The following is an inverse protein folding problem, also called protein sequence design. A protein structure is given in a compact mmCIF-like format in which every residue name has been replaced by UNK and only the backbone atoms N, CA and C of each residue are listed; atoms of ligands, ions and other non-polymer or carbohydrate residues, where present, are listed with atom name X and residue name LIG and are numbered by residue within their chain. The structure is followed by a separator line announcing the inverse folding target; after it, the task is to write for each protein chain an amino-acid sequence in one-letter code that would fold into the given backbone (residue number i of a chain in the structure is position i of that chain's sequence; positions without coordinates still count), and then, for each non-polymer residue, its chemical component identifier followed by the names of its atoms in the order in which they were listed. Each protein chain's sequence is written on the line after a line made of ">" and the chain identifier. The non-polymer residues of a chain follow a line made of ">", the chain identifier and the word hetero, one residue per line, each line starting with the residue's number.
data_IF_013937806382
#
_entry.id   IF_013937806382
#
_cell.length_a   1.000
_cell.length_b   1.000
_cell.length_c   1.000
_cell.angle_alpha   90.00
_cell.angle_beta   90.00
_cell.angle_gamma   90.00
#
_symmetry.space_group_name_H-M   'P 1'
#
loop_
_entity.id
_entity.type
_entity.pdbx_description
1 polymer ?
#
# COMPACT_ATOMS: atom_id res chain seq x y z
N UNK A 1 -8.54 -5.94 27.63
CA UNK A 1 -7.06 -5.88 27.91
C UNK A 1 -6.90 -7.39 27.01
N UNK A 2 -5.80 -7.03 25.73
CA UNK A 2 -5.05 -8.66 25.38
C UNK A 2 -4.06 -9.17 26.33
N UNK A 3 -4.52 -10.46 26.95
CA UNK A 3 -3.64 -11.32 27.48
C UNK A 3 -1.82 -10.91 26.66
N UNK A 4 -1.29 -10.27 27.56
CA UNK A 4 0.05 -9.81 26.31
C UNK A 4 1.30 -11.14 26.39
N UNK A 5 0.69 -12.13 27.21
CA UNK A 5 1.53 -13.83 26.83
C UNK A 5 1.13 -14.26 25.74
N UNK A 6 -0.35 -14.27 25.27
CA UNK A 6 -0.49 -14.85 23.86
C UNK A 6 -0.05 -13.77 23.31
N UNK A 7 0.08 -12.20 23.23
CA UNK A 7 0.80 -11.28 22.06
C UNK A 7 2.30 -12.11 21.81
N UNK A 8 2.77 -12.58 22.99
CA UNK A 8 3.88 -12.55 23.00
C UNK A 8 4.54 -14.14 21.96
N UNK A 9 3.37 -14.74 22.13
CA UNK A 9 3.52 -16.42 22.06
C UNK A 9 3.10 -16.42 20.78
N UNK A 10 2.29 -15.63 19.87
CA UNK A 10 1.83 -15.39 18.50
C UNK A 10 2.90 -14.91 17.71
N UNK A 11 3.76 -14.13 18.17
CA UNK A 11 4.84 -13.12 17.52
C UNK A 11 5.94 -14.28 17.30
N UNK A 12 5.80 -15.43 17.91
CA UNK A 12 7.20 -16.12 17.66
C UNK A 12 6.78 -17.20 17.19
N UNK A 13 5.11 -16.97 16.65
CA UNK A 13 4.96 -18.26 15.94
C UNK A 13 5.20 -19.13 14.81
N UNK A 14 6.25 -18.40 13.93
CA UNK A 14 6.97 -18.67 12.38
C UNK A 14 8.01 -19.56 13.21
N UNK A 15 8.97 -18.83 14.38
CA UNK A 15 10.32 -19.46 14.87
C UNK A 15 9.91 -20.78 16.01
N UNK A 16 8.66 -20.91 16.22
CA UNK A 16 8.62 -21.77 17.36
C UNK A 16 8.15 -23.28 16.49
N UNK A 17 7.24 -22.95 15.13
CA UNK A 17 6.76 -24.14 14.15
C UNK A 17 7.82 -24.44 13.28
N UNK A 18 9.24 -23.91 13.18
CA UNK A 18 10.34 -24.10 12.56
C UNK A 18 10.98 -25.12 13.30
N UNK A 19 11.47 -24.24 14.72
CA UNK A 19 12.40 -25.01 15.84
C UNK A 19 11.94 -26.23 16.65
N UNK A 20 10.36 -25.99 16.45
CA UNK A 20 9.91 -27.13 17.68
C UNK A 20 9.63 -29.16 16.92
N UNK A 21 10.13 -29.95 17.48
CA UNK A 21 10.79 -31.02 17.21
C UNK A 21 9.33 -31.88 17.80
N UNK A 22 8.00 -32.00 16.85
CA UNK A 22 6.53 -32.11 17.00
C UNK A 22 6.56 -33.48 17.83
N UNK A 23 7.68 -34.59 17.76
CA UNK A 23 7.34 -35.76 18.24
C UNK A 23 7.87 -35.93 20.13
N UNK A 24 9.13 -34.83 19.80
CA UNK A 24 8.63 -34.64 21.39
C UNK A 24 8.35 -33.57 22.07
N UNK A 25 7.27 -32.45 21.44
CA UNK A 25 7.03 -31.60 22.22
C UNK A 25 5.21 -31.99 21.98
N UNK A 26 4.92 -33.11 21.27
CA UNK A 26 3.54 -33.27 21.05
C UNK A 26 3.34 -34.63 22.41
N UNK A 27 4.20 -35.49 22.59
CA UNK A 27 4.30 -35.87 23.70
C UNK A 27 4.49 -35.35 25.07
N UNK A 28 4.94 -34.09 25.52
CA UNK A 28 4.31 -33.83 26.56
C UNK A 28 3.41 -33.23 26.37
N UNK A 29 3.00 -32.27 25.33
CA UNK A 29 1.26 -32.20 25.33
C UNK A 29 0.38 -33.00 25.74
N UNK A 30 0.60 -34.64 25.40
CA UNK A 30 -0.62 -35.77 25.71
C UNK A 30 -0.56 -35.86 26.92
N UNK A 31 1.16 -35.81 27.52
CA UNK A 31 1.13 -36.49 29.15
C UNK A 31 1.15 -35.19 30.16
N UNK A 32 0.85 -33.90 29.71
CA UNK A 32 0.10 -33.30 30.54
C UNK A 32 -1.46 -32.79 30.34
N UNK A 33 -1.94 -33.86 29.72
CA UNK A 33 -3.78 -33.58 29.10
C UNK A 33 -4.27 -32.34 28.01
N UNK A 34 -2.79 -31.49 27.66
CA UNK A 34 -3.33 -30.54 26.98
C UNK A 34 -3.67 -30.77 25.33
N UNK A 35 -3.36 -31.71 24.81
CA UNK A 35 -4.42 -32.19 23.74
C UNK A 35 -4.81 -34.00 23.70
N UNK A 36 -5.24 -34.72 23.36
CA UNK A 36 -5.96 -35.84 23.06
C UNK A 36 -4.58 -36.85 22.75
N UNK A 37 -4.55 -38.17 23.12
CA UNK A 37 -3.70 -38.77 22.52
C UNK A 37 -3.97 -39.21 21.35
N UNK A 38 -5.44 -39.01 20.50
CA UNK A 38 -5.49 -39.33 19.28
C UNK A 38 -5.12 -38.33 18.37
N UNK A 39 -4.95 -36.85 18.60
CA UNK A 39 -4.56 -35.90 18.12
C UNK A 39 -2.82 -36.06 17.58
N UNK A 40 -2.46 -36.85 19.12
CA UNK A 40 -0.89 -36.76 19.02
C UNK A 40 -0.35 -37.76 17.67
N UNK A 41 -1.34 -39.49 17.68
CA UNK A 41 -0.83 -40.25 16.50
C UNK A 41 -1.45 -39.20 15.39
N UNK A 42 -2.04 -38.23 15.27
CA UNK A 42 -2.34 -37.71 14.01
C UNK A 42 -0.61 -36.58 13.72
N UNK A 43 -0.45 -36.14 14.84
CA UNK A 43 1.11 -35.27 14.53
C UNK A 43 1.84 -36.06 14.27
N UNK A 44 1.96 -37.54 14.46
CA UNK A 44 3.35 -38.86 14.58
C UNK A 44 3.00 -38.99 13.43
N UNK A 45 1.59 -39.15 12.05
CA UNK A 45 1.76 -39.28 10.89
C UNK A 45 1.91 -38.28 10.01
N UNK A 46 1.66 -36.79 10.50
CA UNK A 46 2.32 -35.98 9.74
C UNK A 46 2.76 -34.87 10.34
N UNK A 47 4.40 -34.93 9.75
CA UNK A 47 5.61 -34.34 10.71
C UNK A 47 6.21 -33.31 9.99
N UNK A 48 5.49 -31.88 9.65
CA UNK A 48 5.55 -31.01 8.84
C UNK A 48 5.49 -29.65 9.87
N UNK A 49 6.12 -29.24 9.26
CA UNK A 49 6.23 -27.38 9.93
C UNK A 49 4.82 -27.12 9.46
N UNK A 50 3.92 -27.22 8.72
CA UNK A 50 2.57 -26.97 8.42
C UNK A 50 1.80 -27.33 9.49
N UNK A 51 2.42 -28.59 9.80
CA UNK A 51 0.90 -29.13 11.14
C UNK A 51 1.35 -28.87 12.65
N UNK A 52 2.92 -28.22 12.79
CA UNK A 52 3.30 -27.67 13.53
C UNK A 52 2.66 -26.23 13.99
N UNK A 53 2.46 -25.81 13.25
CA UNK A 53 2.25 -24.57 12.87
C UNK A 53 0.55 -24.41 13.42
N UNK A 54 -0.40 -25.72 12.86
CA UNK A 54 -1.36 -25.66 12.95
C UNK A 54 -1.97 -25.95 14.13
N UNK A 55 -0.72 -26.91 14.91
CA UNK A 55 -1.30 -26.96 16.12
C UNK A 55 -0.84 -25.98 17.25
N UNK A 56 0.23 -25.48 17.21
CA UNK A 56 0.57 -24.01 18.11
C UNK A 56 -0.74 -22.85 17.94
N UNK A 57 -1.41 -23.19 16.40
CA UNK A 57 -2.79 -22.13 16.67
C UNK A 57 -3.69 -22.56 17.37
N UNK A 58 -3.86 -24.23 17.10
CA UNK A 58 -5.46 -24.13 18.12
C UNK A 58 -4.79 -24.65 19.33
N UNK A 59 -3.23 -24.39 20.28
CA UNK A 59 -2.69 -24.58 21.34
C UNK A 59 -2.97 -23.41 21.92
N UNK A 60 -2.99 -22.10 21.37
CA UNK A 60 -2.79 -20.64 21.83
C UNK A 60 -4.46 -20.28 22.09
N UNK A 61 -5.94 -21.18 21.67
CA UNK A 61 -7.22 -20.88 21.81
C UNK A 61 -7.55 -21.76 23.24
N UNK A 62 -6.62 -23.28 23.33
CA UNK A 62 -7.42 -23.60 24.01
C UNK A 62 -6.35 -23.98 25.25
N UNK A 63 -4.73 -23.54 25.41
CA UNK A 63 -4.14 -23.67 26.20
C UNK A 63 -3.88 -22.11 26.56
N UNK A 64 -3.96 -22.22 28.08
CA UNK A 64 -2.92 -20.81 28.87
C UNK A 64 -1.11 -20.95 28.27
N UNK A 65 -0.67 -19.69 27.66
CA UNK A 65 0.84 -19.68 27.68
C UNK A 65 1.72 -19.96 28.56
N UNK A 66 1.15 -20.20 29.94
CA UNK A 66 2.80 -20.33 31.03
C UNK A 66 2.49 -22.24 30.48
N UNK A 67 1.17 -22.43 30.56
CA UNK A 67 1.49 -24.26 30.33
C UNK A 67 2.15 -24.31 29.12
N UNK A 68 2.19 -23.66 27.67
CA UNK A 68 2.23 -23.50 26.48
C UNK A 68 4.13 -23.85 26.99
N UNK A 69 4.84 -22.73 27.74
CA UNK A 69 6.14 -22.33 27.55
C UNK A 69 6.43 -23.59 28.79
N UNK A 70 6.13 -24.21 29.63
CA UNK A 70 6.37 -24.91 29.93
C UNK A 70 6.62 -26.74 29.79
N UNK A 71 5.76 -26.70 28.58
CA UNK A 71 5.90 -27.72 28.02
C UNK A 71 6.93 -27.56 27.04
N UNK A 72 7.25 -26.10 26.16
CA UNK A 72 8.53 -25.89 25.42
C UNK A 72 9.80 -26.59 26.28
N UNK A 73 9.77 -26.23 27.73
CA UNK A 73 11.08 -26.65 28.34
C UNK A 73 11.24 -28.08 28.62
N UNK A 74 9.87 -28.58 29.20
CA UNK A 74 9.95 -29.80 29.57
C UNK A 74 10.22 -30.84 28.48
N UNK A 75 9.89 -29.83 26.98
CA UNK A 75 10.45 -30.48 25.53
C UNK A 75 11.41 -30.93 25.00
N UNK A 76 12.52 -30.08 25.91
CA UNK A 76 13.85 -29.98 25.59
C UNK A 76 14.13 -28.38 24.39
N UNK A 77 13.33 -27.54 24.22
CA UNK A 77 13.24 -26.43 23.75
C UNK A 77 13.41 -25.09 25.08
N UNK A 78 13.96 -25.26 25.58
CA UNK A 78 14.48 -23.71 27.06
C UNK A 78 15.15 -22.49 26.25
N UNK A 79 15.62 -23.39 25.10
CA UNK A 79 16.48 -21.72 24.36
C UNK A 79 15.73 -21.14 23.70
N UNK A 80 14.56 -21.87 23.10
CA UNK A 80 13.08 -20.83 22.28
C UNK A 80 12.57 -20.24 23.08
N UNK A 81 12.31 -20.75 24.59
CA UNK A 81 11.88 -19.56 25.82
C UNK A 81 12.31 -18.91 25.96
N UNK A 82 13.70 -18.88 26.47
CA UNK A 82 14.96 -18.16 26.46
C UNK A 82 14.52 -16.39 25.51
N UNK A 83 14.28 -17.03 24.25
CA UNK A 83 14.60 -15.99 23.15
C UNK A 83 13.27 -15.05 23.25
N UNK A 84 12.14 -16.20 23.65
CA UNK A 84 10.72 -15.47 23.95
C UNK A 84 10.48 -14.54 24.87
N UNK A 85 11.51 -14.96 26.39
CA UNK A 85 11.60 -13.83 27.29
C UNK A 85 12.26 -12.96 27.35
N UNK A 86 13.29 -12.90 26.06
CA UNK A 86 14.44 -11.88 26.26
C UNK A 86 13.95 -10.48 25.11
N UNK A 87 12.98 -11.31 24.66
CA UNK A 87 12.55 -10.56 23.23
C UNK A 87 13.56 -10.12 22.46
N UNK A 88 14.74 -11.12 22.37
CA UNK A 88 15.66 -11.50 20.95
C UNK A 88 15.48 -12.29 19.87
N UNK A 89 14.84 -11.90 19.06
CA UNK A 89 14.78 -12.06 18.13
C UNK A 89 15.88 -12.39 17.51
N UNK A 90 16.43 -13.45 17.04
CA UNK A 90 17.45 -13.39 16.08
C UNK A 90 16.98 -13.40 14.87
N UNK A 91 17.45 -12.08 14.39
CA UNK A 91 17.51 -11.30 13.19
C UNK A 91 18.20 -12.30 12.61
N UNK A 92 17.48 -13.26 12.17
CA UNK A 92 18.27 -13.97 10.85
C UNK A 92 17.91 -13.25 9.90
N UNK A 93 19.26 -12.59 9.65
CA UNK A 93 19.74 -11.67 8.78
C UNK A 93 19.60 -12.51 7.07
N UNK A 94 19.03 -13.34 7.03
CA UNK A 94 19.20 -14.06 5.78
C UNK A 94 17.78 -15.18 5.89
N UNK A 95 17.08 -15.00 6.37
CA UNK A 95 15.63 -15.66 6.14
C UNK A 95 14.31 -14.87 6.68
N UNK A 96 14.30 -13.27 6.63
CA UNK A 96 12.83 -12.50 6.19
C UNK A 96 12.18 -13.22 5.37
N UNK A 97 10.79 -13.16 4.73
CA UNK A 97 10.07 -14.08 4.03
C UNK A 97 9.56 -15.61 3.82
N UNK A 98 9.47 -16.19 4.91
CA UNK A 98 8.48 -16.84 4.84
C UNK A 98 7.26 -15.91 4.92
N UNK A 99 6.55 -15.20 4.19
CA UNK A 99 5.39 -14.46 4.38
C UNK A 99 4.56 -16.17 5.07
N UNK A 100 3.92 -16.21 6.37
CA UNK A 100 3.09 -16.91 6.52
C UNK A 100 1.92 -17.11 5.64
N UNK A 101 1.81 -18.76 5.27
CA UNK A 101 0.68 -19.27 4.13
C UNK A 101 -0.12 -18.43 4.60
N UNK A 102 -0.94 -17.23 4.38
CA UNK A 102 -2.28 -16.86 4.85
C UNK A 102 -3.09 -17.74 4.97
N UNK A 103 -3.27 -18.21 6.58
CA UNK A 103 -4.25 -19.08 7.30
C UNK A 103 -5.32 -19.86 6.57
N UNK A 104 -4.87 -21.21 6.00
CA UNK A 104 -5.41 -21.54 4.47
C UNK A 104 -7.15 -21.59 4.54
N UNK A 105 -7.44 -20.56 5.13
CA UNK A 105 -8.78 -21.06 5.50
C UNK A 105 -9.52 -19.85 4.40
N UNK A 106 -8.87 -18.98 3.81
CA UNK A 106 -9.41 -18.37 2.93
C UNK A 106 -8.83 -18.23 1.60
N UNK A 107 -7.87 -19.16 1.25
CA UNK A 107 -7.06 -18.40 0.17
C UNK A 107 -8.15 -18.31 -1.27
N UNK A 108 -9.39 -18.80 -1.40
CA UNK A 108 -10.24 -18.38 -2.45
C UNK A 108 -10.80 -17.24 -2.75
N UNK A 109 -11.28 -16.54 -1.46
CA UNK A 109 -11.66 -15.34 -1.07
C UNK A 109 -10.22 -14.42 -1.54
N UNK A 110 -9.50 -14.41 -1.20
CA UNK A 110 -8.54 -13.67 -1.17
C UNK A 110 -7.81 -13.62 -2.09
N UNK A 111 -7.58 -14.38 -3.46
CA UNK A 111 -7.35 -14.50 -4.71
C UNK A 111 -8.13 -13.84 -5.63
N UNK A 112 -9.69 -13.70 -5.45
CA UNK A 112 -10.58 -12.97 -6.02
C UNK A 112 -10.55 -11.64 -5.41
N UNK A 113 -10.39 -11.11 -4.15
CA UNK A 113 -9.99 -10.14 -3.53
C UNK A 113 -8.98 -8.92 -4.52
N UNK A 114 -8.19 -9.89 -4.45
CA UNK A 114 -6.63 -9.69 -5.11
C UNK A 114 -6.69 -9.14 -6.43
N UNK A 115 -7.27 -10.25 -7.22
CA UNK A 115 -7.60 -9.74 -8.69
C UNK A 115 -8.75 -8.47 -9.25
N UNK A 116 -9.64 -8.35 -7.66
CA UNK A 116 -10.54 -7.26 -8.12
C UNK A 116 -9.87 -6.13 -7.86
N UNK A 117 -8.75 -6.18 -6.76
CA UNK A 117 -8.00 -5.08 -6.23
C UNK A 117 -7.18 -4.62 -7.81
N UNK A 118 -6.38 -5.47 -8.55
CA UNK A 118 -5.68 -5.45 -9.76
C UNK A 118 -6.51 -4.37 -10.69
N UNK A 119 -7.62 -5.42 -10.99
CA UNK A 119 -8.56 -4.76 -12.48
C UNK A 119 -8.99 -3.13 -12.02
N UNK A 120 -9.52 -2.98 -10.63
CA UNK A 120 -9.44 -1.88 -10.29
C UNK A 120 -8.44 -0.70 -10.25
N UNK A 121 -7.32 -1.19 -9.79
CA UNK A 121 -5.57 -0.43 -9.80
C UNK A 121 -5.47 0.06 -11.19
N UNK A 122 -5.73 -1.14 -12.51
CA UNK A 122 -5.35 -1.09 -13.83
C UNK A 122 -6.37 0.21 -14.44
N UNK A 123 -7.62 -0.01 -14.05
CA UNK A 123 -8.76 0.86 -14.15
C UNK A 123 -8.12 2.96 -13.61
N UNK A 124 -7.98 2.87 -12.65
CA UNK A 124 -7.10 4.10 -11.96
C UNK A 124 -5.65 4.35 -13.07
N UNK A 125 -4.76 3.64 -13.33
CA UNK A 125 -3.57 3.72 -14.95
C UNK A 125 -3.83 4.01 -15.48
N UNK A 126 -4.98 3.67 -16.30
CA UNK A 126 -5.24 3.90 -17.82
C UNK A 126 -5.82 4.96 -18.17
N UNK A 127 -5.77 5.83 -17.45
CA UNK A 127 -6.54 7.19 -17.73
C UNK A 127 -7.82 7.13 -17.83
N UNK A 128 -8.78 6.22 -17.83
CA UNK A 128 -10.00 6.22 -17.20
C UNK A 128 -10.64 6.85 -16.01
N UNK A 129 -9.92 7.37 -15.56
CA UNK A 129 -10.27 7.82 -14.48
C UNK A 129 -11.65 8.72 -14.34
N UNK A 130 -11.61 9.51 -14.50
CA UNK A 130 -12.99 10.57 -14.55
C UNK A 130 -14.37 9.52 -14.69
N UNK A 131 -14.28 8.54 -15.57
CA UNK A 131 -15.51 7.40 -15.72
C UNK A 131 -15.62 6.45 -14.63
N UNK A 132 -13.72 6.15 -14.25
CA UNK A 132 -14.18 5.44 -12.52
C UNK A 132 -14.39 5.96 -11.43
N UNK A 133 -14.17 7.49 -11.34
CA UNK A 133 -14.71 7.85 -10.02
C UNK A 133 -16.37 7.66 -9.85
N UNK A 134 -17.28 8.13 -11.01
CA UNK A 134 -18.85 8.05 -10.80
C UNK A 134 -18.89 6.42 -10.80
N UNK A 135 -18.32 5.60 -11.22
CA UNK A 135 -18.45 4.06 -11.58
C UNK A 135 -18.37 3.55 -10.06
N UNK A 136 -17.26 3.62 -9.57
CA UNK A 136 -16.79 3.25 -7.79
C UNK A 136 -17.64 3.68 -6.97
N UNK A 137 -18.03 5.56 -6.93
CA UNK A 137 -18.99 5.69 -6.57
C UNK A 137 -20.25 5.27 -5.68
N UNK A 138 -20.97 5.02 -7.18
CA UNK A 138 -21.80 4.63 -7.30
C UNK A 138 -22.14 3.25 -6.71
N UNK A 139 -20.60 1.63 -7.23
CA UNK A 139 -21.00 0.82 -6.99
C UNK A 139 -20.83 0.50 -5.26
N UNK A 140 -19.42 1.76 -4.71
CA UNK A 140 -19.39 1.65 -3.04
C UNK A 140 -20.60 1.60 -2.36
N UNK A 141 -20.98 2.62 -3.09
CA UNK A 141 -22.71 3.09 -2.03
C UNK A 141 -23.60 1.73 -2.57
N UNK A 142 -23.73 1.22 -3.18
CA UNK A 142 -24.16 0.05 -3.90
C UNK A 142 -23.86 -1.40 -2.76
N UNK A 143 -23.15 -1.42 -2.47
CA UNK A 143 -22.44 -2.58 -1.35
C UNK A 143 -22.92 -2.37 -0.45
N UNK A 144 -22.19 -0.49 0.02
CA UNK A 144 -22.68 -0.51 1.20
C UNK A 144 -24.22 -0.94 1.44
N UNK A 145 -24.78 -0.15 0.79
CA UNK A 145 -26.63 -0.32 1.52
C UNK A 145 -26.94 -1.46 1.68
N UNK A 146 -26.26 -2.98 1.17
CA UNK A 146 -26.53 -3.95 0.93
C UNK A 146 -25.88 -4.80 2.35
N UNK A 147 -24.60 -4.47 2.84
CA UNK A 147 -24.24 -4.41 4.00
C UNK A 147 -25.36 -3.57 4.64
N UNK A 148 -25.33 -2.66 4.90
CA UNK A 148 -26.00 -1.93 6.23
C UNK A 148 -27.78 -2.54 6.16
N UNK A 149 -28.45 -3.32 5.37
CA UNK A 149 -29.35 -3.75 4.96
C UNK A 149 -29.60 -5.27 6.19
N UNK A 150 -28.37 -5.78 6.50
CA UNK A 150 -28.04 -6.76 7.21
C UNK A 150 -28.35 -8.49 6.77
N UNK A 151 -29.11 -8.49 5.45
CA UNK A 151 -29.71 -9.39 4.75
C UNK A 151 -28.49 -10.27 3.90
N UNK A 152 -27.50 -10.08 4.32
CA UNK A 152 -26.48 -10.80 3.75
C UNK A 152 -26.03 -12.29 4.59
N UNK A 153 -25.43 -13.10 4.36
CA UNK A 153 -24.56 -14.40 4.81
C UNK A 153 -23.26 -13.28 5.59
N UNK A 154 -22.63 -14.10 6.72
CA UNK A 154 -21.39 -13.47 6.95
C UNK A 154 -20.47 -13.65 6.03
N UNK A 155 -20.17 -14.61 4.82
CA UNK A 155 -19.42 -14.86 3.60
C UNK A 155 -19.79 -13.76 3.15
N UNK A 156 -21.14 -13.56 2.51
CA UNK A 156 -20.98 -12.58 1.56
C UNK A 156 -21.06 -11.32 1.62
N UNK A 157 -21.46 -10.86 3.28
CA UNK A 157 -21.05 -9.55 3.78
C UNK A 157 -19.60 -9.36 3.81
N UNK A 158 -18.68 -10.40 4.51
CA UNK A 158 -17.31 -10.28 4.13
C UNK A 158 -16.33 -9.97 2.65
N UNK A 159 -17.15 -10.85 1.56
CA UNK A 159 -16.78 -10.27 -0.02
C UNK A 159 -17.46 -8.70 -0.23
N UNK A 160 -18.92 -8.48 0.18
CA UNK A 160 -19.00 -7.04 0.03
C UNK A 160 -18.58 -5.91 0.63
N UNK A 161 -18.01 -6.43 1.98
CA UNK A 161 -17.17 -5.35 2.33
C UNK A 161 -15.85 -4.94 1.81
N UNK A 162 -15.11 -6.23 1.75
CA UNK A 162 -13.60 -6.40 1.32
C UNK A 162 -13.61 -5.43 -0.21
N UNK A 163 -15.02 -5.91 -1.00
CA UNK A 163 -14.89 -4.88 -2.26
C UNK A 163 -15.44 -3.42 -2.30
N UNK A 164 -16.18 -3.10 -1.32
CA UNK A 164 -16.64 -2.06 -1.08
C UNK A 164 -15.35 -1.03 -0.49
N UNK A 165 -14.57 -2.07 0.34
CA UNK A 165 -13.53 -1.37 1.18
C UNK A 165 -12.28 -0.61 0.01
N UNK A 166 -12.13 -2.02 -1.23
CA UNK A 166 -10.92 -1.68 -1.84
C UNK A 166 -11.63 -0.38 -2.94
N UNK A 167 -13.05 -0.27 -3.03
CA UNK A 167 -13.54 1.02 -4.25
C UNK A 167 -13.20 2.09 -3.33
N UNK A 168 -13.61 2.68 -2.00
CA UNK A 168 -13.49 3.23 -1.66
C UNK A 168 -11.85 3.92 -1.19
N UNK A 169 -10.93 3.13 -1.10
CA UNK A 169 -9.51 3.28 -1.08
C UNK A 169 -9.22 3.78 -2.49
N UNK A 170 -9.24 3.58 -3.62
CA UNK A 170 -9.30 3.99 -4.92
C UNK A 170 -9.60 5.08 -5.60
N UNK A 171 -11.01 5.15 -4.80
CA UNK A 171 -11.90 6.62 -4.85
C UNK A 171 -10.92 7.72 -4.28
N UNK A 172 -10.46 7.33 -3.12
CA UNK A 172 -9.73 8.16 -2.10
C UNK A 172 -8.21 8.50 -3.19
N UNK A 173 -7.90 7.26 -4.04
CA UNK A 173 -6.72 7.50 -4.75
C UNK A 173 -6.74 8.45 -6.09
N UNK A 174 -7.82 8.54 -6.66
CA UNK A 174 -8.65 8.93 -8.01
C UNK A 174 -8.87 10.84 -7.55
N UNK A 175 -9.78 10.39 -6.01
CA UNK A 175 -9.43 12.11 -6.13
C UNK A 175 -7.91 12.82 -5.33
N UNK A 176 -7.29 12.11 -5.33
CA UNK A 176 -5.99 12.76 -4.81
C UNK A 176 -5.22 13.04 -6.13
N UNK A 177 -4.98 12.19 -6.63
CA UNK A 177 -4.59 11.87 -7.92
C UNK A 177 -4.83 13.38 -9.29
N UNK A 178 -6.09 13.23 -9.21
CA UNK A 178 -6.82 13.96 -10.33
C UNK A 178 -7.28 15.59 -9.66
N UNK A 179 -7.48 15.62 -8.49
CA UNK A 179 -8.25 16.71 -8.42
C UNK A 179 -7.24 17.96 -8.26
N UNK A 180 -7.65 19.18 -8.38
CA UNK A 180 -6.89 20.25 -8.74
C UNK A 180 -6.36 20.70 -7.20
N UNK A 181 -6.74 20.50 -5.95
CA UNK A 181 -6.19 20.65 -4.77
C UNK A 181 -6.44 19.37 -3.80
N UNK A 182 -5.50 18.87 -3.59
CA UNK A 182 -4.74 17.50 -3.01
C UNK A 182 -5.53 17.48 -1.03
N UNK A 183 -5.42 18.76 -1.10
CA UNK A 183 -6.58 18.82 0.85
C UNK A 183 -7.79 18.78 0.27
N UNK A 184 -8.53 18.58 -0.56
CA UNK A 184 -9.96 18.06 -0.63
C UNK A 184 -10.17 16.52 -0.62
N UNK A 185 -8.93 15.78 -0.14
CA UNK A 185 -9.23 14.88 0.03
C UNK A 185 -9.59 14.51 1.78
N UNK A 186 -9.41 15.74 2.31
CA UNK A 186 -9.47 15.53 4.04
C UNK A 186 -10.89 15.90 4.07
N UNK A 187 -11.29 15.40 5.19
CA UNK A 187 -12.92 15.01 5.75
C UNK A 187 -14.02 14.31 4.37
N UNK A 188 -13.40 13.57 3.81
CA UNK A 188 -14.47 12.68 2.93
C UNK A 188 -15.08 11.81 3.80
N UNK A 189 -16.25 11.82 3.10
CA UNK A 189 -17.53 10.46 3.84
C UNK A 189 -16.84 9.20 3.26
N UNK A 190 -15.87 9.06 2.97
CA UNK A 190 -15.42 7.54 1.79
C UNK A 190 -14.51 7.39 3.34
N UNK A 191 -13.58 7.95 4.00
CA UNK A 191 -12.59 7.50 5.17
C UNK A 191 -13.80 7.06 6.58
N UNK A 192 -14.94 7.47 6.75
CA UNK A 192 -15.87 7.19 7.61
C UNK A 192 -16.87 5.93 7.29
N UNK A 193 -17.12 5.70 6.12
CA UNK A 193 -17.52 4.16 5.72
C UNK A 193 -16.29 3.33 5.02
N UNK A 194 -15.18 3.24 5.16
CA UNK A 194 -13.42 2.75 5.52
C UNK A 194 -13.73 2.26 7.51
N UNK A 195 -13.93 3.45 7.47
CA UNK A 195 -13.68 2.51 8.84
C UNK A 195 -14.95 1.93 9.50
N UNK A 196 -16.26 1.90 9.16
CA UNK A 196 -17.02 1.19 9.07
C UNK A 196 -17.22 0.03 8.99
N UNK A 197 -16.37 -0.26 7.78
CA UNK A 197 -16.06 -1.30 6.91
C UNK A 197 -15.33 -2.37 7.51
N UNK A 198 -14.35 -1.73 8.38
CA UNK A 198 -12.92 -2.74 8.96
C UNK A 198 -13.44 -4.35 9.83
N UNK A 199 -14.03 -3.99 10.41
CA UNK A 199 -15.13 -4.93 11.49
C UNK A 199 -15.58 -6.15 10.68
N UNK A 200 -15.81 -5.35 9.42
CA UNK A 200 -16.77 -6.45 8.69
C UNK A 200 -16.13 -7.66 7.47
N UNK A 201 -14.70 -6.64 7.23
CA UNK A 201 -14.03 -7.19 6.11
C UNK A 201 -13.31 -9.17 6.56
N UNK A 202 -12.88 -9.98 5.27
CA UNK A 202 -12.33 -10.93 5.72
C UNK A 202 -10.83 -11.05 7.02
N UNK A 203 -10.56 -9.69 6.28
CA UNK A 203 -8.91 -9.27 7.87
C UNK A 203 -9.11 -8.01 8.45
N UNK A 204 -9.68 -7.82 9.06
CA UNK A 204 -9.72 -6.96 10.27
C UNK A 204 -8.61 -5.91 10.68
N UNK A 205 -8.01 -6.56 10.59
CA UNK A 205 -6.39 -5.93 11.03
C UNK A 205 -5.94 -5.76 9.93
N UNK A 206 -5.75 -6.13 8.73
CA UNK A 206 -5.16 -5.81 7.92
C UNK A 206 -6.00 -4.81 7.13
N UNK A 207 -7.26 -4.84 7.13
CA UNK A 207 -8.27 -3.36 6.80
C UNK A 207 -7.74 -2.35 7.59
N UNK A 208 -7.81 -2.62 8.56
CA UNK A 208 -7.02 -1.50 9.70
C UNK A 208 -5.79 -0.66 9.40
N UNK A 209 -4.73 -1.85 8.90
CA UNK A 209 -3.53 -0.79 8.67
C UNK A 209 -3.41 -0.20 7.36
N UNK A 210 -4.28 -0.58 6.63
CA UNK A 210 -4.33 0.10 5.46
C UNK A 210 -5.12 1.57 5.64
N UNK A 211 -6.44 1.18 6.08
CA UNK A 211 -7.32 1.96 6.68
C UNK A 211 -6.03 3.47 7.59
N UNK A 212 -5.47 3.13 8.23
CA UNK A 212 -4.71 3.97 8.82
C UNK A 212 -3.61 4.75 8.57
N UNK A 213 -2.48 3.71 7.48
CA UNK A 213 -1.84 4.34 6.57
C UNK A 213 -2.78 5.63 6.24
N UNK A 214 -3.90 5.04 5.15
CA UNK A 214 -4.62 5.76 3.98
C UNK A 214 -5.04 7.37 4.86
N UNK A 215 -5.34 7.46 6.22
CA UNK A 215 -6.20 8.14 6.93
C UNK A 215 -5.19 9.08 7.41
N UNK A 216 -4.03 8.47 7.98
CA UNK A 216 -2.81 9.52 8.24
C UNK A 216 -2.79 10.25 7.13
N UNK A 217 -2.35 9.86 6.24
CA UNK A 217 -2.10 10.75 4.48
C UNK A 217 -2.59 11.64 4.40
N UNK A 218 -3.98 11.60 5.23
CA UNK A 218 -5.46 12.16 4.56
C UNK A 218 -5.31 13.56 5.23
N UNK A 219 -4.99 13.23 6.94
CA UNK A 219 -4.74 14.18 8.19
C UNK A 219 -3.08 14.96 7.78
N UNK A 220 -2.49 14.37 7.70
CA UNK A 220 -1.48 15.50 7.23
C UNK A 220 -1.73 16.34 5.89
N UNK A 221 -2.31 16.13 4.80
CA UNK A 221 -2.46 16.99 4.09
C UNK A 221 -3.82 17.89 4.24
N UNK A 222 -4.75 17.63 5.57
CA UNK A 222 -5.75 18.68 6.09
C UNK A 222 -4.83 19.08 7.12
N UNK A 223 -4.03 19.43 7.10
CA UNK A 223 -2.98 20.27 8.16
C UNK A 223 -2.77 19.71 9.74
N UNK A 224 -3.08 18.43 9.83
CA UNK A 224 -3.19 17.74 11.17
C UNK A 224 -2.22 16.68 11.65
N UNK A 225 -0.81 17.57 11.06
CA UNK A 225 0.74 16.68 10.72
C UNK A 225 0.48 15.52 12.02
N UNK A 226 0.71 16.05 13.67
CA UNK A 226 1.13 15.40 14.63
C UNK A 226 0.22 13.84 14.55
N UNK A 227 -1.02 14.15 14.67
CA UNK A 227 -2.02 12.99 14.43
C UNK A 227 -2.13 12.23 13.04
N UNK A 228 -1.49 12.82 12.00
CA UNK A 228 -1.02 12.08 10.55
C UNK A 228 0.06 11.28 10.84
N UNK A 229 1.27 11.66 11.60
CA UNK A 229 2.24 10.64 11.76
C UNK A 229 1.85 9.33 12.70
N UNK A 230 0.70 9.84 13.88
CA UNK A 230 0.82 8.66 14.86
C UNK A 230 -0.36 7.48 14.31
N UNK A 231 -1.12 8.24 13.22
CA UNK A 231 -2.21 6.99 12.60
C UNK A 231 -0.71 6.02 11.87
N UNK A 232 0.18 6.55 11.51
CA UNK A 232 1.15 6.19 10.02
C UNK A 232 2.21 5.06 11.20
N UNK A 233 2.36 6.04 12.01
CA UNK A 233 3.41 5.06 13.44
C UNK A 233 2.52 3.64 13.58
N UNK A 234 0.97 3.92 14.19
CA UNK A 234 0.27 2.50 14.35
C UNK A 234 0.32 1.76 13.44
N UNK A 235 0.28 1.98 12.31
CA UNK A 235 -0.38 1.41 10.86
C UNK A 235 0.70 0.48 10.90
N UNK A 236 2.37 1.52 11.00
CA UNK A 236 4.14 0.57 10.81
C UNK A 236 3.77 -0.65 12.07
N UNK A 237 3.68 -0.23 13.39
CA UNK A 237 3.63 -1.08 14.43
C UNK A 237 3.08 -2.44 14.13
N UNK A 238 1.45 -2.06 14.07
CA UNK A 238 1.19 -3.26 13.71
C UNK A 238 0.80 -4.17 12.18
N UNK A 239 1.71 -3.22 11.79
CA UNK A 239 1.61 -4.73 10.19
C UNK A 239 3.05 -5.24 10.28
N UNK A 240 4.49 -4.40 11.39
CA UNK A 240 5.27 -5.50 11.97
C UNK A 240 4.64 -6.59 12.28
N UNK A 241 3.22 -7.19 12.83
CA UNK A 241 3.39 -7.91 13.40
C UNK A 241 2.40 -9.07 12.39
N UNK A 242 1.98 -8.89 11.06
CA UNK A 242 1.45 -9.43 10.13
C UNK A 242 2.83 -10.04 9.25
N UNK A 243 3.57 -9.80 9.22
CA UNK A 243 4.65 -9.90 8.05
C UNK A 243 3.97 -10.12 6.89
N UNK A 244 3.68 -9.06 6.34
CA UNK A 244 3.15 -8.57 5.11
C UNK A 244 4.22 -7.58 4.69
N UNK A 245 5.20 -8.21 4.38
CA UNK A 245 6.01 -7.43 3.09
C UNK A 245 5.94 -5.73 2.38
N UNK A 246 4.84 -6.29 1.44
CA UNK A 246 3.91 -5.13 0.17
C UNK A 246 3.09 -4.47 1.25
N UNK A 247 2.71 -4.75 2.47
CA UNK A 247 1.97 -3.89 3.12
C UNK A 247 2.87 -3.03 3.95
N UNK A 248 3.74 -3.39 4.58
CA UNK A 248 4.97 -2.86 5.37
C UNK A 248 5.39 -1.69 4.46
N UNK A 249 5.89 -1.50 3.06
CA UNK A 249 6.42 -1.60 1.50
C UNK A 249 5.02 -0.19 1.29
N UNK A 250 4.16 -0.61 1.45
CA UNK A 250 2.87 0.71 0.95
C UNK A 250 3.04 1.66 2.57
N UNK A 251 3.18 1.08 3.48
CA UNK A 251 2.91 2.28 5.02
C UNK A 251 4.40 3.40 4.79
N UNK A 252 5.54 2.08 4.58
CA UNK A 252 7.21 3.24 4.30
C UNK A 252 7.05 4.15 3.46
N UNK A 253 6.17 3.76 2.12
CA UNK A 253 5.87 4.67 1.11
C UNK A 253 4.86 5.67 1.04
N UNK A 254 4.12 5.60 2.18
CA UNK A 254 3.31 6.92 2.81
C UNK A 254 4.31 7.64 3.83
N UNK A 255 4.70 7.10 4.54
CA UNK A 255 5.88 7.59 5.78
C UNK A 255 7.02 8.92 4.64
N UNK A 256 7.85 7.98 3.71
CA UNK A 256 8.85 8.58 2.70
C UNK A 256 7.65 10.04 2.06
N UNK A 257 6.79 10.09 1.56
CA UNK A 257 6.21 10.99 1.11
C UNK A 257 5.38 12.46 2.34
N UNK A 258 5.10 12.31 3.48
CA UNK A 258 5.44 13.04 4.45
C UNK A 258 6.40 13.29 4.88
N UNK A 259 7.46 12.69 5.26
CA UNK A 259 8.93 13.16 5.99
C UNK A 259 9.52 13.92 4.92
N UNK A 260 9.37 13.94 2.80
CA UNK A 260 9.56 14.24 2.04
C UNK A 260 9.11 15.94 2.10
N UNK A 261 7.65 16.09 2.61
CA UNK A 261 7.03 17.25 2.99
C UNK A 261 7.33 18.15 4.06
N UNK A 262 7.61 17.36 5.19
CA UNK A 262 8.63 18.00 6.37
C UNK A 262 9.95 18.67 6.00
N UNK A 263 10.77 17.94 4.68
CA UNK A 263 11.71 17.91 4.78
C UNK A 263 11.81 19.11 3.61
N UNK A 264 10.85 19.42 3.02
CA UNK A 264 10.28 21.08 2.36
C UNK A 264 9.95 21.68 2.78
N UNK A 265 9.56 21.91 3.63
CA UNK A 265 9.35 23.11 5.06
C UNK A 265 10.69 23.26 5.70
N UNK A 266 11.55 22.47 6.15
CA UNK A 266 12.37 22.71 6.80
C UNK A 266 13.61 21.72 6.28
N UNK A 267 14.76 21.73 5.28
CA UNK A 267 15.68 20.87 4.96
C UNK A 267 16.39 20.82 5.87
N UNK A 268 16.98 19.79 6.17
CA UNK A 268 17.59 19.07 7.18
C UNK A 268 18.84 17.82 6.56
N UNK A 269 19.72 17.69 7.20
CA UNK A 269 20.31 16.50 6.90
C UNK A 269 20.12 15.38 7.10
N UNK A 270 20.03 15.11 8.84
CA UNK A 270 19.59 13.88 9.66
C UNK A 270 17.87 13.73 8.76
N UNK A 271 17.24 14.46 8.63
CA UNK A 271 15.86 14.12 7.99
C UNK A 271 15.86 13.52 6.41
N UNK A 272 16.63 14.25 5.19
CA UNK A 272 17.38 13.76 4.43
C UNK A 272 17.82 11.92 4.32
N UNK A 273 18.48 12.16 5.19
CA UNK A 273 19.29 10.84 5.85
C UNK A 273 17.68 9.61 6.13
N UNK A 274 17.24 10.34 6.93
CA UNK A 274 16.00 9.16 7.31
C UNK A 274 15.30 8.86 6.14
N UNK A 275 14.70 10.06 5.29
CA UNK A 275 14.10 9.85 4.16
C UNK A 275 14.83 8.77 3.17
N UNK A 276 15.92 8.94 2.67
CA UNK A 276 16.83 7.46 2.01
C UNK A 276 16.65 6.48 2.74
N UNK A 277 17.17 6.34 4.30
CA UNK A 277 17.32 5.00 5.20
C UNK A 277 15.59 4.56 4.76
N UNK A 278 15.03 4.85 5.04
CA UNK A 278 12.98 4.47 4.63
C UNK A 278 12.73 3.98 3.40
N UNK A 279 13.16 4.95 2.50
CA UNK A 279 13.10 4.60 0.90
C UNK A 279 13.76 3.21 0.78
N UNK A 280 15.14 2.88 1.08
CA UNK A 280 16.24 1.42 1.06
C UNK A 280 15.46 0.84 1.54
N UNK A 281 14.82 0.90 2.87
CA UNK A 281 14.42 -0.38 3.48
C UNK A 281 12.64 -0.82 2.88
N UNK A 282 12.00 0.29 2.29
CA UNK A 282 10.66 -0.11 1.57
C UNK A 282 11.35 -0.74 0.06
N UNK A 283 12.54 -0.76 -0.61
CA UNK A 283 12.60 -1.26 -1.58
C UNK A 283 13.06 -2.72 -1.42
N UNK A 284 13.82 -3.46 0.03
CA UNK A 284 14.01 -4.69 0.56
C UNK A 284 12.60 -5.31 0.67
N UNK A 285 11.72 -4.64 1.02
CA UNK A 285 10.11 -4.96 1.56
C UNK A 285 9.67 -5.68 0.07
N UNK A 286 10.06 -5.11 -0.86
CA UNK A 286 9.42 -5.67 -2.37
C UNK A 286 10.01 -6.38 -3.01
N UNK A 287 12.03 -7.06 -2.64
CA UNK A 287 12.75 -8.09 -3.21
C UNK A 287 12.14 -8.94 -3.39
N UNK A 288 11.50 -9.60 -2.60
CA UNK A 288 11.21 -11.04 -2.81
C UNK A 288 9.39 -11.34 -3.39
N UNK A 289 8.86 -10.09 -4.00
CA UNK A 289 7.64 -10.14 -4.96
C UNK A 289 8.43 -10.92 -6.04
N UNK A 290 7.17 -10.66 -6.88
CA UNK A 290 7.20 -11.49 -8.42
C UNK A 290 7.82 -10.15 -8.85
N UNK A 291 8.38 -10.69 -10.38
CA UNK A 291 9.40 -9.44 -10.61
C UNK A 291 8.50 -8.43 -11.17
N UNK A 292 7.15 -8.13 -12.28
CA UNK A 292 6.47 -7.36 -12.15
C UNK A 292 6.02 -6.18 -11.15
N UNK A 293 5.98 -7.55 -9.76
CA UNK A 293 5.59 -5.95 -8.38
C UNK A 293 6.52 -5.43 -7.90
N UNK A 294 8.18 -5.95 -8.10
CA UNK A 294 9.26 -5.60 -7.58
C UNK A 294 9.63 -4.38 -8.34
N UNK A 295 9.50 -4.68 -9.80
CA UNK A 295 10.04 -3.46 -10.56
C UNK A 295 9.40 -2.46 -10.57
N UNK A 296 7.91 -2.40 -10.11
CA UNK A 296 7.29 -0.95 -10.28
C UNK A 296 7.29 -0.80 -8.54
N UNK A 297 7.31 -1.45 -7.89
CA UNK A 297 7.47 -0.76 -6.69
C UNK A 297 9.21 -0.02 -6.37
N UNK A 298 9.89 -0.78 -7.34
CA UNK A 298 11.38 -0.13 -7.34
C UNK A 298 11.48 0.81 -7.77
N UNK A 299 10.78 1.22 -9.00
CA UNK A 299 10.44 2.65 -10.11
C UNK A 299 9.84 3.45 -8.86
N UNK A 300 8.66 3.17 -7.76
CA UNK A 300 8.21 4.51 -6.99
C UNK A 300 8.90 5.18 -6.31
N UNK A 301 10.05 3.54 -5.35
CA UNK A 301 11.18 4.01 -4.52
C UNK A 301 12.46 4.80 -5.21
N UNK A 302 12.79 4.38 -6.45
CA UNK A 302 13.67 5.23 -6.58
C UNK A 302 13.20 6.42 -7.28
N UNK A 303 11.81 6.77 -7.41
CA UNK A 303 11.54 8.22 -8.06
C UNK A 303 11.48 8.82 -6.64
N UNK A 304 11.57 8.50 -5.32
CA UNK A 304 11.51 9.26 -4.12
C UNK A 304 12.78 9.37 -3.66
N UNK A 305 13.89 8.43 -3.97
CA UNK A 305 15.41 8.54 -3.45
C UNK A 305 15.87 9.78 -4.53
N UNK A 306 15.42 9.84 -5.67
CA UNK A 306 15.74 10.73 -6.31
C UNK A 306 15.29 12.52 -6.65
N UNK A 307 13.98 12.27 -5.97
CA UNK A 307 13.56 13.59 -5.69
C UNK A 307 14.22 14.00 -4.15
N UNK A 308 14.44 13.22 -3.49
CA UNK A 308 15.20 13.26 -2.09
C UNK A 308 16.99 14.18 -2.16
N UNK A 309 17.77 13.21 -3.58
CA UNK A 309 18.76 14.37 -4.16
C UNK A 309 19.14 14.79 -4.38
N UNK A 310 18.10 15.50 -5.17
CA UNK A 310 17.79 16.67 -6.26
C UNK A 310 16.93 17.89 -5.78
N UNK A 311 16.87 17.53 -4.44
CA UNK A 311 16.17 18.69 -3.53
C UNK A 311 14.37 19.10 -4.30
N UNK A 312 13.59 17.78 -4.29
CA UNK A 312 12.69 17.87 -4.91
C UNK A 312 11.47 17.61 -3.64
N UNK A 313 10.36 18.23 -3.52
CA UNK A 313 9.38 17.96 -2.37
C UNK A 313 8.28 16.71 -3.37
N UNK A 314 7.61 16.08 -2.56
CA UNK A 314 6.53 14.77 -3.07
C UNK A 314 5.93 15.70 -4.11
N UNK A 315 5.74 16.46 -4.52
CA UNK A 315 5.04 17.07 -5.83
C UNK A 315 6.14 17.53 -7.07
N UNK A 316 7.37 16.88 -6.35
CA UNK A 316 8.49 17.33 -7.75
C UNK A 316 9.06 18.85 -8.07
N UNK A 317 8.69 19.87 -7.11
CA UNK A 317 8.67 21.35 -6.86
C UNK A 317 10.13 20.87 -6.18
N UNK A 318 11.14 22.64 -6.53
CA UNK A 318 12.37 22.34 -6.40
C UNK A 318 12.00 23.16 -5.25
N UNK A 319 12.65 22.07 -3.11
CA UNK A 319 12.72 22.61 -2.01
C UNK A 319 13.59 24.06 -1.89
N UNK A 320 13.17 25.07 -1.78
CA UNK A 320 13.89 26.11 -1.26
C UNK A 320 15.14 26.27 -0.32
N UNK A 321 15.97 26.39 -0.41
CA UNK A 321 16.90 26.31 1.02
C UNK A 321 17.55 24.71 0.91
N UNK A 322 17.16 23.73 0.00
CA UNK A 322 17.68 22.66 -0.31
C UNK A 322 19.19 22.64 -0.92
N UNK A 323 19.97 21.97 -0.27
CA UNK A 323 21.31 22.16 -0.56
C UNK A 323 21.61 20.87 -1.04
N UNK A 324 22.30 20.39 -2.62
CA UNK A 324 22.30 19.75 -3.48
C UNK A 324 23.75 19.11 -3.61
N UNK A 325 24.48 18.68 -3.20
CA UNK A 325 26.05 18.27 -3.25
C UNK A 325 26.32 17.40 -4.50
N UNK A 326 27.56 17.79 -5.05
CA UNK A 326 28.28 17.17 -5.92
C UNK A 326 28.11 15.23 -5.40
N UNK A 327 27.53 14.70 -4.82
CA UNK A 327 27.83 13.42 -4.39
C UNK A 327 26.13 13.06 -4.77
N UNK A 328 25.52 14.35 -4.39
CA UNK A 328 24.14 13.93 -4.44
C UNK A 328 23.58 13.93 -5.86
N UNK A 329 24.04 14.60 -6.69
CA UNK A 329 24.28 14.68 -8.14
C UNK A 329 24.64 13.25 -9.12
N UNK A 330 25.65 12.57 -8.33
CA UNK A 330 25.90 11.62 -8.90
C UNK A 330 25.37 9.93 -8.50
N UNK A 331 24.63 10.40 -7.02
CA UNK A 331 23.71 9.35 -6.90
C UNK A 331 22.48 9.28 -7.45
N UNK A 332 21.54 10.71 -7.56
CA UNK A 332 20.71 11.37 -8.57
C UNK A 332 20.93 9.96 -9.78
N UNK A 333 21.89 10.81 -10.23
CA UNK A 333 22.01 9.99 -11.88
C UNK A 333 21.96 8.36 -11.73
N UNK A 334 22.83 7.85 -10.72
CA UNK A 334 22.73 6.44 -10.67
C UNK A 334 21.64 5.99 -10.57
N UNK A 335 20.39 6.48 -9.66
CA UNK A 335 19.38 6.13 -9.66
C UNK A 335 18.40 6.41 -10.82
N UNK A 336 18.68 7.73 -11.70
CA UNK A 336 17.89 7.65 -13.12
C UNK A 336 17.99 7.14 -13.86
N UNK A 337 19.13 6.56 -13.89
CA UNK A 337 20.07 5.75 -15.22
C UNK A 337 19.42 3.65 -14.64
N UNK A 338 19.11 3.57 -13.56
CA UNK A 338 18.50 2.56 -12.85
C UNK A 338 17.04 2.41 -13.54
N UNK A 339 16.63 3.60 -12.95
CA UNK A 339 14.94 3.82 -13.12
C UNK A 339 14.68 3.69 -14.87
N UNK A 340 15.46 4.44 -15.53
CA UNK A 340 15.34 4.34 -17.13
C UNK A 340 15.88 3.01 -17.92
N UNK A 341 16.44 1.73 -17.35
CA UNK A 341 15.93 0.41 -17.88
C UNK A 341 14.41 -0.12 -17.20
N UNK A 342 13.91 0.53 -16.59
CA UNK A 342 12.99 0.21 -15.69
C UNK A 342 11.45 0.88 -16.66
N UNK A 343 11.74 1.45 -17.85
CA UNK A 343 10.66 2.29 -18.43
C UNK A 343 9.46 1.39 -18.84
N UNK A 344 9.79 0.61 -19.54
CA UNK A 344 8.70 -0.68 -19.68
C UNK A 344 7.63 -0.50 -18.52
N UNK A 345 7.94 -1.02 -17.62
CA UNK A 345 6.98 -0.74 -16.44
C UNK A 345 6.72 0.32 -15.59
N UNK A 346 7.08 1.27 -16.44
CA UNK A 346 6.42 2.96 -15.24
C UNK A 346 4.98 3.58 -15.83
N UNK A 347 4.28 3.45 -15.09
CA UNK A 347 3.12 4.12 -15.75
C UNK A 347 3.02 5.63 -15.86
N UNK A 348 2.44 6.10 -16.92
CA UNK A 348 2.42 7.53 -17.25
C UNK A 348 2.70 8.58 -15.93
N UNK A 349 2.21 8.66 -15.23
CA UNK A 349 2.62 9.60 -14.03
C UNK A 349 4.08 9.23 -13.48
N UNK A 350 4.55 7.86 -13.31
CA UNK A 350 5.58 8.03 -13.24
C UNK A 350 6.76 8.45 -14.47
N UNK A 351 6.71 8.07 -15.24
CA UNK A 351 7.52 8.78 -16.44
C UNK A 351 7.41 10.42 -16.42
N UNK A 352 6.06 10.85 -16.29
CA UNK A 352 6.00 12.66 -15.79
C UNK A 352 6.98 12.70 -14.34
N UNK A 353 7.20 12.11 -13.92
CA UNK A 353 7.95 12.49 -12.86
C UNK A 353 9.43 12.54 -12.97
N UNK A 354 9.47 11.03 -13.69
CA UNK A 354 11.14 10.22 -14.13
C UNK A 354 11.15 11.72 -15.13
N UNK A 355 11.05 12.21 -16.35
CA UNK A 355 11.51 13.81 -16.64
C UNK A 355 11.66 15.12 -16.20
N UNK A 356 10.53 15.12 -14.70
CA UNK A 356 10.72 16.07 -13.79
C UNK A 356 12.03 15.97 -13.25
N UNK A 357 12.47 15.08 -12.98
CA UNK A 357 13.54 14.48 -12.22
C UNK A 357 14.67 14.90 -12.80
N UNK A 358 14.56 14.40 -14.16
CA UNK A 358 15.92 14.88 -15.53
C UNK A 358 15.91 16.21 -15.54
N UNK A 359 14.79 16.71 -15.63
CA UNK A 359 14.96 18.09 -16.07
C UNK A 359 15.84 19.05 -14.92
N UNK A 360 15.48 18.83 -13.76
CA UNK A 360 15.88 19.31 -12.71
C UNK A 360 17.53 18.84 -12.25
N UNK A 361 17.39 17.62 -12.36
CA UNK A 361 19.02 17.13 -12.76
C UNK A 361 19.89 18.19 -13.61
N UNK A 362 19.43 17.77 -15.23
CA UNK A 362 19.92 19.02 -16.07
C UNK A 362 20.25 20.56 -15.94
N UNK A 363 19.47 20.79 -15.09
CA UNK A 363 19.60 22.02 -14.26
C UNK A 363 20.62 22.60 -13.53
N UNK A 364 20.77 21.75 -12.52
CA UNK A 364 21.90 21.56 -11.78
C UNK A 364 23.26 21.60 -12.62
N UNK A 365 23.18 21.07 -13.88
CA UNK A 365 24.28 21.06 -14.88
C UNK A 365 24.38 22.25 -15.82
N UNK A 366 23.20 22.97 -15.51
CA UNK A 366 23.17 24.35 -16.50
C UNK A 366 23.04 24.17 -17.68
N UNK A 367 22.42 22.69 -18.06
CA UNK A 367 21.61 22.47 -19.53
C UNK A 367 20.53 22.70 -19.52
N UNK A 368 20.20 24.07 -19.33
CA UNK A 368 18.92 24.66 -19.54
C UNK A 368 17.95 24.08 -20.39
N UNK A 369 18.42 24.56 -22.19
CA UNK A 369 17.85 23.52 -23.38
C UNK A 369 17.07 22.52 -22.89
N UNK A 370 18.48 21.33 -22.56
CA UNK A 370 17.80 20.00 -22.36
C UNK A 370 16.48 20.01 -20.80
N UNK A 371 16.58 20.75 -19.59
CA UNK A 371 16.23 20.77 -18.79
C UNK A 371 14.64 20.90 -19.25
N UNK A 372 14.71 22.44 -20.29
CA UNK A 372 13.32 22.48 -20.65
C UNK A 372 12.41 21.41 -21.73
N UNK A 373 13.49 20.77 -22.29
CA UNK A 373 12.74 19.45 -23.20
C UNK A 373 12.01 18.79 -22.25
N UNK A 374 12.83 17.95 -21.13
CA UNK A 374 12.30 17.23 -20.59
C UNK A 374 10.84 17.42 -19.19
N UNK A 375 10.69 18.86 -18.89
CA UNK A 375 9.63 19.38 -18.34
C UNK A 375 8.03 19.83 -19.72
N UNK A 376 8.61 19.97 -21.07
CA UNK A 376 7.65 20.14 -21.90
C UNK A 376 6.94 18.13 -21.78
N UNK A 377 7.73 17.22 -22.13
CA UNK A 377 7.95 15.97 -22.26
C UNK A 377 6.82 15.49 -20.92
N UNK A 378 7.27 15.91 -19.50
CA UNK A 378 6.32 15.86 -18.22
C UNK A 378 4.81 16.24 -18.64
N UNK A 379 5.24 18.05 -19.39
CA UNK A 379 3.80 18.56 -19.49
C UNK A 379 2.36 17.96 -20.49
N UNK A 380 2.73 17.15 -21.82
CA UNK A 380 2.33 16.74 -22.12
C UNK A 380 1.88 15.33 -21.07
N UNK A 381 2.12 14.63 -20.85
CA UNK A 381 2.19 13.28 -20.14
C UNK A 381 1.11 13.41 -19.01
N UNK A 382 1.67 15.02 -18.53
CA UNK A 382 0.19 15.55 -17.21
C UNK A 382 -0.89 15.58 -18.11
N UNK A 383 -1.14 16.59 -19.28
CA UNK A 383 -2.55 16.79 -20.01
C UNK A 383 -2.94 15.44 -20.39
N UNK A 384 -2.21 14.53 -21.00
CA UNK A 384 -2.78 13.16 -21.38
C UNK A 384 -3.61 12.36 -19.94
N UNK A 385 -2.68 12.22 -18.79
CA UNK A 385 -3.16 11.38 -17.81
C UNK A 385 -4.29 12.46 -17.17
N UNK A 386 -4.45 13.59 -17.44
CA UNK A 386 -5.54 14.47 -17.11
C UNK A 386 -4.66 14.85 -15.61
N UNK A 387 -3.96 14.72 -14.95
CA UNK A 387 -2.93 15.55 -14.04
C UNK A 387 -3.38 16.72 -13.49
N UNK A 388 -4.22 17.21 -13.21
CA UNK A 388 -4.56 19.15 -13.17
C UNK A 388 -3.36 19.39 -12.19
N UNK A 389 -3.36 18.91 -10.97
CA UNK A 389 -2.72 19.73 -10.09
C UNK A 389 -0.78 19.37 -10.39
N UNK A 390 -0.39 18.29 -11.15
CA UNK A 390 0.98 18.23 -11.66
C UNK A 390 0.90 19.62 -12.91
N UNK A 391 0.00 18.90 -13.70
CA UNK A 391 -0.22 20.31 -14.93
C UNK A 391 0.01 21.40 -14.46
N UNK A 392 -0.56 22.60 -13.61
CA UNK A 392 -0.21 23.37 -13.35
C UNK A 392 1.10 23.48 -12.74
N UNK A 393 1.37 22.76 -11.74
CA UNK A 393 2.81 22.89 -11.76
C UNK A 393 3.86 23.14 -12.63
N UNK A 394 3.60 22.31 -13.75
CA UNK A 394 4.50 22.40 -14.54
C UNK A 394 4.58 23.21 -15.24
N UNK A 395 3.09 23.70 -15.99
CA UNK A 395 2.98 25.23 -16.29
C UNK A 395 4.24 26.22 -15.79
N UNK A 396 3.66 26.12 -14.62
CA UNK A 396 4.60 27.47 -13.69
C UNK A 396 6.14 27.16 -13.77
N UNK A 397 6.13 25.73 -14.00
CA UNK A 397 7.77 25.39 -14.46
C UNK A 397 8.48 25.75 -15.46
N UNK A 398 8.05 25.73 -16.15
CA UNK A 398 8.06 26.34 -17.80
C UNK A 398 8.03 27.34 -17.93
N UNK A 399 6.84 28.11 -17.41
CA UNK A 399 7.25 30.06 -17.27
C UNK A 399 8.18 30.05 -16.91
N UNK A 400 8.89 29.62 -15.52
CA UNK A 400 9.82 30.41 -14.83
C UNK A 400 10.66 30.47 -15.89
N UNK A 401 11.38 28.95 -16.57
CA UNK A 401 12.63 29.05 -17.49
C UNK A 401 12.40 29.72 -18.59
N UNK A 402 11.01 30.21 -19.24
CA UNK A 402 11.38 31.48 -20.52
C UNK A 402 11.38 32.41 -19.57
N UNK A 403 11.19 33.18 -18.18
CA UNK A 403 11.76 33.76 -17.54
C UNK A 403 12.99 34.16 -17.09
N UNK A 404 13.65 33.04 -16.89
CA UNK A 404 15.14 33.60 -16.96
C UNK A 404 15.85 33.63 -17.91
N UNK A 405 15.52 32.46 -19.48
CA UNK A 405 16.01 32.70 -20.55
C UNK A 405 15.57 34.39 -21.01
N UNK A 406 14.16 35.16 -20.95
CA UNK A 406 14.06 36.02 -20.41
C UNK A 406 15.09 37.53 -19.88
N UNK A 407 15.34 37.14 -18.44
CA UNK A 407 16.21 38.28 -18.12
C UNK A 407 17.49 38.30 -18.61
N UNK A 408 18.19 37.29 -19.33
CA UNK A 408 18.75 37.61 -20.58
C UNK A 408 18.38 38.54 -21.80
N UNK A 409 17.19 38.38 -22.23
CA UNK A 409 16.61 39.36 -23.41
C UNK A 409 15.80 40.61 -23.13
N UNK A 410 15.25 40.79 -21.75
CA UNK A 410 14.72 41.94 -21.29
C UNK A 410 15.38 43.04 -21.25
N UNK A 411 16.91 43.17 -22.10
CA UNK A 411 16.95 44.75 -21.71
C UNK A 411 16.55 44.65 -23.52
N UNK A 412 15.86 44.01 -24.07
CA UNK A 412 14.93 44.09 -25.32
C UNK A 412 13.14 44.09 -25.29
N UNK A 413 12.22 44.87 -25.42
CA UNK A 413 10.96 44.96 -25.37
C UNK A 413 9.94 43.85 -24.86
N UNK A 414 9.62 44.80 -23.85
CA UNK A 414 8.07 45.15 -23.85
C UNK A 414 6.77 44.80 -24.60
N UNK A 415 5.73 44.38 -23.42
CA UNK A 415 3.87 44.38 -23.98
C UNK A 415 3.77 43.09 -24.63
N UNK A 416 2.22 42.75 -24.53
CA UNK A 416 1.21 43.07 -23.74
C UNK A 416 0.76 41.85 -23.73
N UNK A 417 -0.57 41.77 -22.65
CA UNK A 417 -1.63 40.42 -22.07
C UNK A 417 -2.76 40.79 -22.73
N UNK A 418 -3.52 39.53 -22.36
CA UNK A 418 -5.04 39.11 -22.54
C UNK A 418 -5.72 38.21 -23.31
N UNK A 419 -7.35 37.49 -23.01
CA UNK A 419 -7.49 37.16 -21.85
C UNK A 419 -8.37 35.64 -22.46
N UNK A 420 -8.59 35.29 -21.40
CA UNK A 420 -9.33 33.85 -21.29
C UNK A 420 -11.26 33.63 -21.60
N UNK A 421 -11.55 32.13 -21.56
CA UNK A 421 -13.27 32.53 -21.94
C UNK A 421 -13.22 30.46 -21.09
N UNK A 422 -14.81 30.84 -20.61
CA UNK A 422 -15.16 29.74 -19.77
C UNK A 422 -16.11 29.06 -20.34
N UNK A 423 -16.84 27.80 -20.44
CA UNK A 423 -18.10 27.28 -20.68
C UNK A 423 -18.44 26.50 -19.53
N UNK A 424 -19.55 26.73 -18.95
CA UNK A 424 -20.73 25.48 -17.80
C UNK A 424 -21.34 24.49 -18.77
N UNK A 425 -21.92 23.49 -18.20
CA UNK A 425 -22.54 22.39 -17.91
C UNK A 425 -24.06 22.07 -17.99
N UNK A 426 -24.57 21.01 -18.03
CA UNK A 426 -25.31 20.36 -18.00
C UNK A 426 -26.04 19.07 -18.80
N UNK A 427 -26.66 18.28 -18.03
CA UNK A 427 -27.45 17.14 -18.35
C UNK A 427 -26.99 15.84 -17.79
N UNK A 428 -28.16 15.34 -16.57
CA UNK A 428 -27.72 13.86 -15.63
C UNK A 428 -29.17 13.42 -16.24
N UNK A 429 -28.88 12.23 -16.51
CA UNK A 429 -30.00 11.08 -16.47
C UNK A 429 -30.00 9.95 -15.05
N UNK A 430 -31.05 9.88 -14.17
CA UNK A 430 -31.60 9.05 -13.55
C UNK A 430 -31.59 8.07 -13.55
N UNK A 431 -31.36 6.61 -13.24
CA UNK A 431 -31.53 5.13 -13.58
C UNK A 431 -32.08 4.55 -11.90
N UNK A 432 -33.12 4.08 -12.25
CA UNK A 432 -34.11 2.99 -11.45
C UNK A 432 -33.81 1.55 -10.68
N UNK A 433 -33.72 1.69 -9.16
CA UNK A 433 -32.59 0.62 -8.18
C UNK A 433 -33.54 -0.04 -7.61
N UNK A 434 -34.18 -0.95 -8.34
CA UNK A 434 -35.40 -1.81 -7.52
C UNK A 434 -34.85 -4.07 -7.02
N UNK A 435 -33.47 -3.83 -8.12
CA UNK A 435 -33.45 -5.11 -8.39
C UNK A 435 -31.74 -5.42 -8.41
N UNK A 436 -31.01 -4.86 -7.64
CA UNK A 436 -29.67 -4.28 -7.91
C UNK A 436 -28.78 -4.95 -6.64
N UNK A 437 -29.65 -5.44 -5.38
CA UNK A 437 -28.83 -6.07 -4.19
C UNK A 437 -28.01 -7.82 -4.77
N UNK A 438 -28.89 -8.54 -5.09
CA UNK A 438 -27.95 -10.02 -5.23
C UNK A 438 -27.50 -10.35 -6.53
N UNK A 439 -27.32 -8.86 -7.59
CA UNK A 439 -26.20 -9.18 -8.57
C UNK A 439 -25.42 -7.91 -8.96
N UNK A 440 -25.37 -7.12 -8.08
CA UNK A 440 -24.67 -6.37 -7.61
C UNK A 440 -23.17 -6.80 -7.88
N UNK A 441 -22.52 -7.58 -7.46
CA UNK A 441 -21.18 -8.26 -7.49
C UNK A 441 -21.30 -8.67 -9.45
N UNK A 442 -22.04 -9.34 -9.45
CA UNK A 442 -22.35 -9.66 -11.01
C UNK A 442 -21.52 -9.01 -12.00
N UNK A 443 -22.57 -8.01 -11.70
CA UNK A 443 -22.56 -6.09 -12.59
C UNK A 443 -21.25 -5.65 -12.61
N UNK A 444 -20.63 -5.43 -11.12
CA UNK A 444 -19.54 -4.65 -11.37
C UNK A 444 -18.42 -6.16 -11.73
N UNK A 445 -18.62 -7.50 -11.60
CA UNK A 445 -16.99 -8.02 -12.59
C UNK A 445 -17.45 -8.23 -14.03
N UNK A 446 -18.59 -8.14 -14.70
CA UNK A 446 -18.79 -7.75 -15.87
C UNK A 446 -18.39 -6.61 -16.25
N UNK A 447 -18.42 -5.60 -15.20
CA UNK A 447 -17.98 -4.12 -15.93
C UNK A 447 -16.49 -4.10 -15.89
N UNK A 448 -15.52 -5.17 -14.92
CA UNK A 448 -14.26 -5.19 -14.57
C UNK A 448 -13.75 -6.41 -15.22
N UNK A 449 -14.74 -7.13 -16.19
CA UNK A 449 -14.05 -8.15 -17.44
C UNK A 449 -13.49 -9.39 -16.36
N UNK A 450 -14.36 -9.47 -15.52
CA UNK A 450 -13.97 -10.84 -14.68
C UNK A 450 -15.09 -11.55 -14.24
N UNK A 451 -14.30 -13.16 -15.08
CA UNK A 451 -15.62 -14.03 -15.75
C UNK A 451 -16.70 -14.89 -14.71
N UNK A 452 -16.70 -14.51 -13.47
CA UNK A 452 -17.97 -14.38 -12.23
C UNK A 452 -17.24 -14.18 -11.18
N UNK A 453 -17.71 -13.86 -10.12
CA UNK A 453 -17.45 -14.10 -8.49
C UNK A 453 -18.11 -15.68 -8.02
N UNK A 454 -18.27 -16.65 -8.86
CA UNK A 454 -18.85 -17.80 -8.50
C UNK A 454 -18.20 -18.93 -9.50
N UNK A 455 -17.11 -19.40 -8.11
CA UNK A 455 -17.14 -21.05 -8.47
C UNK A 455 -18.26 -21.47 -8.01
N UNK A 456 -19.18 -21.92 -8.66
CA UNK A 456 -19.89 -23.13 -8.08
C UNK A 456 -19.49 -24.29 -8.65
N UNK A 457 -18.70 -25.19 -7.43
CA UNK A 457 -18.48 -26.78 -7.72
C UNK A 457 -19.81 -27.54 -8.36
N UNK A 458 -20.04 -27.34 -9.65
CA UNK A 458 -20.51 -28.86 -9.69
C UNK A 458 -20.22 -29.90 -9.16
N UNK A 459 -20.68 -30.81 -8.13
CA UNK A 459 -20.54 -31.87 -7.74
C UNK A 459 -21.36 -32.52 -8.88
N UNK A 460 -20.43 -33.07 -9.83
CA UNK A 460 -20.22 -34.36 -10.51
C UNK A 460 -21.67 -35.32 -9.86
N UNK A 461 -22.57 -35.46 -9.85
CA UNK A 461 -23.46 -36.83 -9.30
C UNK A 461 -22.75 -38.23 -9.69
N UNK A 462 -22.15 -38.75 -8.35
CA UNK A 462 -21.32 -40.04 -8.56
C UNK A 462 -22.52 -40.93 -8.55
N UNK A 463 -22.40 -41.53 -9.82
CA UNK A 463 -23.60 -42.86 -10.38
C UNK A 463 -23.20 -43.81 -9.47
N UNK A 464 -24.37 -44.15 -8.63
CA UNK A 464 -24.17 -45.56 -8.03
C UNK A 464 -23.17 -46.73 -8.40
#
# INVERSE_FOLDING_TARGET
>A
MVDQSKTISLKYHSHLAENIRLSSFGKVLVDRGVIKRDDYNVLLQKNTREDCAKLLLKLYKICNPGIMFQCLKDSGHEELCNDMESGSIPVQKHKMYATPPACGLYLDSQKLIENFSDRVKMKIHNAEAKDCITKFDVWSETLLKAIQRGSLSLSEERKYADCCFVLLDALVVLYRTHSLDRQSVFGKKEFKNMEYLISKTAHPSLTRIRYQSRYGVSLFQGGETDKGLQYISSALGDANLFLSGKDIGNILFALVNIKLELYAQNPDDELKKEILDSVELGIRYFENENEDTRNNWRCIYLDKKTCCYLGLNSDGKPIEGAVVSEEDLDRAKDCLQEAEQLDSVMDIRRRMHFYRARAKYHNHQKNYKISVGFLEEALELAKMGSFHHDEKILIQQCSSFSRSEKEAIEHATEIVNEPEYSVDTGGSRELDTKDLDKRALEVIAAALHMDTFTHVIKREPTEN
#
